data_IF_578985557470
#
_entry.id   IF_578985557470
#
_cell.length_a   1.000
_cell.length_b   1.000
_cell.length_c   1.000
_cell.angle_alpha   90.00
_cell.angle_beta   90.00
_cell.angle_gamma   90.00
#
_symmetry.space_group_name_H-M   'P 1'
#
loop_
_entity.id
_entity.type
_entity.pdbx_description
1 polymer ?
#
# COMPACT_ATOMS: atom_id res chain seq x y z
N UNK A 1 -2.40 -2.25 0.57
CA UNK A 1 -1.12 -1.98 0.50
C UNK A 1 -0.45 -0.46 1.18
N UNK A 2 1.04 -0.74 1.47
CA UNK A 2 1.42 0.09 2.54
C UNK A 2 1.80 1.64 1.37
N UNK A 3 0.85 2.68 2.41
CA UNK A 3 1.01 3.72 1.60
C UNK A 3 1.11 5.02 2.72
N UNK A 4 2.28 5.70 2.29
CA UNK A 4 2.27 7.25 3.32
C UNK A 4 2.59 8.48 2.56
N UNK A 5 2.77 9.73 3.64
CA UNK A 5 2.94 10.76 3.40
C UNK A 5 4.29 10.56 2.63
N UNK A 6 4.85 11.40 1.92
CA UNK A 6 6.09 12.19 1.32
C UNK A 6 6.88 13.41 2.44
N UNK A 7 7.79 13.13 2.93
CA UNK A 7 8.07 14.24 3.63
C UNK A 7 8.83 15.61 3.27
N UNK A 8 9.03 16.82 3.15
CA UNK A 8 9.36 18.20 2.55
C UNK A 8 10.60 18.02 2.01
N UNK A 9 10.89 17.78 0.59
CA UNK A 9 12.32 17.47 0.19
C UNK A 9 12.26 16.18 -0.07
N UNK A 10 11.61 15.05 0.58
CA UNK A 10 11.92 13.74 0.18
C UNK A 10 12.00 13.07 -0.91
N UNK A 11 13.11 12.43 -1.47
CA UNK A 11 12.59 11.56 -2.59
C UNK A 11 11.53 10.38 -2.30
N UNK A 12 10.28 10.44 -3.75
CA UNK A 12 9.26 9.03 -3.71
C UNK A 12 9.72 7.56 -3.68
N UNK A 13 10.79 7.61 -3.92
CA UNK A 13 11.38 6.12 -3.64
C UNK A 13 11.46 5.79 -2.41
N UNK A 14 12.44 7.01 -1.41
CA UNK A 14 13.21 6.79 -0.20
C UNK A 14 11.79 6.74 0.72
N UNK A 15 10.72 7.73 0.55
CA UNK A 15 9.44 8.00 1.17
C UNK A 15 9.01 6.42 1.20
N UNK A 16 8.90 5.63 -0.03
CA UNK A 16 8.17 4.57 -0.27
C UNK A 16 8.73 3.19 0.45
N UNK A 17 10.16 2.98 0.58
CA UNK A 17 11.29 2.30 1.11
C UNK A 17 10.67 2.48 2.59
N UNK A 18 10.43 3.89 3.46
CA UNK A 18 9.95 4.21 4.38
C UNK A 18 9.07 3.76 5.17
N UNK A 19 8.12 4.06 4.70
CA UNK A 19 6.25 3.75 4.65
C UNK A 19 6.18 2.40 4.74
N UNK A 20 6.72 1.61 3.78
CA UNK A 20 6.95 0.17 3.43
C UNK A 20 7.60 -0.22 4.97
N UNK A 21 8.96 0.31 5.82
CA UNK A 21 9.44 -0.48 6.36
C UNK A 21 8.16 -0.07 8.05
N UNK A 22 7.79 1.04 8.02
CA UNK A 22 7.09 1.75 9.27
C UNK A 22 5.90 1.05 9.19
N UNK A 23 5.26 0.83 7.91
CA UNK A 23 3.79 -0.34 8.11
C UNK A 23 3.69 -1.58 7.88
N UNK A 24 5.03 -1.81 7.89
CA UNK A 24 5.22 -3.38 7.66
C UNK A 24 6.21 -4.20 8.69
N UNK A 25 7.52 -3.70 8.55
CA UNK A 25 8.57 -3.91 8.84
C UNK A 25 9.37 -4.28 7.75
N UNK A 26 8.94 -4.72 6.66
CA UNK A 26 9.56 -5.43 5.47
C UNK A 26 10.79 -4.12 4.87
N UNK A 27 11.69 -4.39 4.96
CA UNK A 27 13.56 -3.93 4.50
C UNK A 27 13.99 -5.09 3.24
N UNK A 28 13.46 -5.79 2.91
CA UNK A 28 14.11 -7.01 1.64
C UNK A 28 13.19 -6.99 0.34
N UNK A 29 12.92 -5.55 -0.23
CA UNK A 29 11.91 -5.21 -1.42
C UNK A 29 13.15 -4.91 -2.44
N UNK A 30 12.51 -4.90 -3.19
CA UNK A 30 13.63 -4.36 -4.79
C UNK A 30 12.36 -3.40 -5.41
N UNK A 31 12.82 -2.28 -5.93
CA UNK A 31 11.91 -1.38 -6.95
C UNK A 31 11.73 -2.20 -8.21
N UNK A 32 10.80 -2.65 -9.07
CA UNK A 32 10.24 -3.51 -10.12
C UNK A 32 10.01 -2.43 -11.40
N UNK A 33 9.13 -1.79 -10.83
CA UNK A 33 8.64 -0.09 -11.56
C UNK A 33 8.34 0.80 -10.67
N UNK A 34 7.96 2.07 -11.28
CA UNK A 34 7.63 3.35 -11.02
C UNK A 34 6.01 3.99 -11.79
N UNK A 35 5.36 4.26 -11.33
CA UNK A 35 4.39 5.07 -11.74
C UNK A 35 4.79 6.26 -12.37
N UNK A 36 4.49 6.24 -14.04
CA UNK A 36 5.56 7.41 -14.69
C UNK A 36 5.12 9.08 -14.29
N UNK A 37 3.85 8.82 -13.12
CA UNK A 37 2.83 10.28 -12.90
C UNK A 37 2.12 10.11 -11.77
N UNK A 38 1.94 10.95 -10.94
CA UNK A 38 1.40 10.83 -9.54
C UNK A 38 -0.48 10.39 -9.98
N UNK A 39 -0.65 9.82 -9.17
CA UNK A 39 -2.27 9.03 -9.14
C UNK A 39 -2.87 9.50 -7.92
N UNK A 40 -4.07 10.63 -8.42
CA UNK A 40 -4.94 10.99 -7.40
C UNK A 40 -6.12 10.40 -7.68
N UNK A 41 -6.47 10.27 -6.41
CA UNK A 41 -7.74 9.74 -5.85
C UNK A 41 -8.54 10.71 -5.01
N UNK A 42 -9.75 11.02 -4.54
CA UNK A 42 -10.75 12.18 -3.79
C UNK A 42 -11.27 11.12 -2.59
N UNK A 43 -10.75 11.24 -1.53
CA UNK A 43 -10.83 10.18 0.10
C UNK A 43 -12.39 10.78 0.27
N UNK A 44 -13.24 9.89 -0.23
CA UNK A 44 -14.62 10.05 0.69
C UNK A 44 -14.86 9.65 2.21
N UNK A 45 -15.29 10.73 2.97
CA UNK A 45 -14.76 10.90 4.31
C UNK A 45 -15.27 9.50 5.28
N UNK A 46 -16.10 8.73 4.74
CA UNK A 46 -16.83 7.34 5.79
C UNK A 46 -15.33 6.03 5.31
N UNK A 47 -14.17 6.39 5.11
CA UNK A 47 -13.52 5.02 4.49
C UNK A 47 -12.47 4.92 5.72
N UNK A 48 -13.39 4.38 6.49
CA UNK A 48 -12.55 3.36 7.82
C UNK A 48 -13.16 2.50 8.38
N UNK A 49 -13.66 1.28 8.10
CA UNK A 49 -13.25 -0.13 8.87
C UNK A 49 -13.07 -1.50 7.88
N UNK A 50 -11.99 -2.23 7.84
CA UNK A 50 -12.54 -3.60 7.86
C UNK A 50 -11.24 -4.54 7.15
N UNK A 51 -10.49 -5.54 7.54
CA UNK A 51 -10.75 -6.78 6.74
C UNK A 51 -10.26 -7.62 8.04
N UNK A 52 -10.98 -8.99 7.98
CA UNK A 52 -10.20 -10.40 9.23
C UNK A 52 -9.60 -11.48 8.23
N UNK A 53 -8.54 -11.59 9.11
CA UNK A 53 -7.77 -13.16 8.99
C UNK A 53 -6.63 -13.48 7.55
N UNK A 54 -5.10 -13.50 8.19
CA UNK A 54 -4.08 -14.58 7.87
C UNK A 54 -2.50 -13.90 8.73
N UNK A 55 -1.98 -15.23 8.34
CA UNK A 55 -0.37 -14.71 9.34
C UNK A 55 0.42 -15.45 8.23
N UNK A 56 1.62 -14.47 8.08
CA UNK A 56 2.76 -15.05 7.75
C UNK A 56 4.15 -13.96 8.16
N UNK A 57 5.18 -14.64 8.53
CA UNK A 57 6.51 -14.30 10.01
C UNK A 57 6.92 -13.08 9.51
N UNK A 58 7.21 -12.58 8.24
CA UNK A 58 7.60 -11.34 7.48
C UNK A 58 7.40 -9.98 7.76
N UNK A 59 5.90 -10.33 7.90
CA UNK A 59 5.07 -9.11 8.13
C UNK A 59 5.30 -8.37 9.53
N UNK A 60 5.20 -7.08 9.97
CA UNK A 60 4.81 -7.40 11.36
C UNK A 60 3.95 -5.63 11.33
N UNK A 61 2.64 -5.54 11.07
CA UNK A 61 1.52 -4.65 11.23
C UNK A 61 1.77 -3.60 12.07
N UNK A 62 2.43 -4.13 13.34
CA UNK A 62 2.66 -3.02 13.83
C UNK A 62 3.95 -2.11 13.80
N UNK A 63 4.55 -2.12 12.51
CA UNK A 63 5.27 -1.60 12.05
C UNK A 63 6.79 -1.48 12.43
N UNK A 64 7.66 -0.51 12.73
CA UNK A 64 9.01 -0.39 13.50
C UNK A 64 8.63 -0.47 14.88
N UNK A 65 7.75 0.07 15.24
CA UNK A 65 7.06 0.67 16.72
C UNK A 65 7.45 2.26 17.04
N UNK A 66 7.25 2.87 15.54
CA UNK A 66 7.40 4.25 15.25
C UNK A 66 5.81 5.10 15.40
N UNK A 67 5.24 4.97 14.74
CA UNK A 67 3.74 4.86 14.42
C UNK A 67 2.63 4.11 15.13
N UNK A 68 1.49 4.69 15.22
CA UNK A 68 0.38 3.75 15.56
C UNK A 68 0.03 2.84 14.24
N UNK A 69 0.18 1.67 14.42
CA UNK A 69 -0.29 0.81 13.53
C UNK A 69 -1.72 1.01 12.54
N UNK A 70 -1.44 1.33 11.50
CA UNK A 70 -2.34 1.58 10.29
C UNK A 70 -3.10 0.04 9.83
N UNK A 71 -2.63 -1.03 10.16
CA UNK A 71 -3.71 -2.63 9.59
C UNK A 71 -3.29 -3.19 10.46
N UNK A 72 -4.41 -3.79 10.44
CA UNK A 72 -4.69 -4.82 11.04
C UNK A 72 -4.20 -6.64 11.16
N UNK A 73 -4.37 -6.23 9.64
CA UNK A 73 -4.17 -7.76 9.09
C UNK A 73 -3.64 -8.02 7.84
N UNK A 74 -3.15 -8.57 7.13
CA UNK A 74 -3.06 -8.40 5.47
C UNK A 74 -2.96 -9.97 5.11
N UNK A 75 -2.65 -10.13 3.98
CA UNK A 75 -3.12 -11.22 3.22
C UNK A 75 -2.72 -11.38 1.85
N UNK A 76 -1.51 -12.18 0.68
CA UNK A 76 -1.85 -12.26 -0.25
C UNK A 76 -2.79 -12.38 -1.22
N UNK A 77 -2.95 -11.81 -2.41
CA UNK A 77 -3.98 -11.55 -3.15
C UNK A 77 -4.03 -11.42 -4.31
N UNK A 78 -4.65 -11.86 -5.28
CA UNK A 78 -4.32 -11.40 -6.69
C UNK A 78 -4.95 -10.17 -7.24
N UNK A 79 -4.87 -9.49 -7.72
CA UNK A 79 -5.32 -8.18 -8.35
C UNK A 79 -6.68 -8.05 -8.36
N UNK A 80 -7.15 -9.08 -9.16
CA UNK A 80 -8.60 -8.89 -9.28
C UNK A 80 -9.18 -9.25 -7.88
N UNK A 81 -9.25 -9.66 -6.86
CA UNK A 81 -9.44 -9.77 -5.56
C UNK A 81 -9.31 -8.71 -4.79
N UNK A 82 -7.98 -7.74 -4.91
CA UNK A 82 -7.67 -6.34 -4.60
C UNK A 82 -8.79 -5.54 -5.17
N UNK A 83 -8.83 -5.60 -6.06
CA UNK A 83 -10.13 -4.55 -6.77
C UNK A 83 -11.37 -5.10 -6.12
N UNK A 84 -11.98 -6.22 -5.71
CA UNK A 84 -13.56 -6.75 -5.34
C UNK A 84 -13.18 -5.91 -3.71
N UNK A 85 -12.14 -5.56 -2.86
CA UNK A 85 -12.05 -5.88 -1.87
C UNK A 85 -12.19 -4.14 -1.27
N UNK A 86 -11.05 -3.39 -2.22
CA UNK A 86 -10.85 -2.06 -2.50
C UNK A 86 -12.47 -1.23 -2.23
N UNK A 87 -12.59 -0.08 -1.76
CA UNK A 87 -13.67 0.59 -1.71
C UNK A 87 -13.47 1.45 -3.11
N UNK A 88 -14.81 1.61 -3.01
CA UNK A 88 -15.36 1.75 -4.77
C UNK A 88 -14.60 3.32 -5.17
N UNK A 89 -14.49 4.15 -4.15
CA UNK A 89 -13.89 5.53 -3.89
C UNK A 89 -12.37 5.17 -4.79
N UNK A 90 -11.62 4.25 -4.47
CA UNK A 90 -10.35 3.70 -4.89
C UNK A 90 -10.11 2.98 -6.14
N UNK A 91 -11.55 2.41 -6.42
CA UNK A 91 -11.62 1.32 -7.40
C UNK A 91 -10.47 2.11 -8.97
N UNK A 92 -10.67 3.40 -9.30
CA UNK A 92 -10.15 4.10 -10.40
C UNK A 92 -8.55 4.10 -10.74
N UNK A 93 -8.08 4.93 -9.03
CA UNK A 93 -6.71 4.45 -8.91
C UNK A 93 -6.30 3.63 -8.95
N UNK A 94 -6.54 1.97 -8.31
CA UNK A 94 -6.24 0.37 -8.31
C UNK A 94 -6.17 0.13 -9.47
N UNK A 95 -7.11 0.16 -10.61
CA UNK A 95 -7.18 -0.23 -11.68
C UNK A 95 -6.30 0.55 -12.92
N UNK A 96 -5.75 1.93 -12.73
CA UNK A 96 -4.59 2.77 -13.20
C UNK A 96 -2.99 2.08 -12.71
N UNK A 97 -3.17 2.01 -11.32
CA UNK A 97 -2.02 1.25 -10.79
C UNK A 97 -1.98 -0.11 -11.50
N UNK A 98 -2.91 -1.23 -11.73
CA UNK A 98 -2.89 -2.18 -12.43
C UNK A 98 -2.99 -2.59 -13.94
N UNK A 99 -2.91 -1.28 -15.09
CA UNK A 99 -2.85 -1.19 -16.20
C UNK A 99 -1.63 -0.55 -16.42
N UNK A 100 -0.87 0.07 -15.41
CA UNK A 100 0.75 0.50 -15.22
C UNK A 100 1.57 -0.68 -15.13
N UNK A 101 1.62 -1.77 -13.95
CA UNK A 101 1.98 -2.78 -13.47
C UNK A 101 1.86 -4.08 -13.88
N UNK A 102 0.92 -3.97 -14.61
CA UNK A 102 0.77 -5.72 -15.42
C UNK A 102 1.84 -6.21 -16.13
N UNK A 103 2.49 -5.41 -16.87
CA UNK A 103 3.64 -6.07 -17.90
C UNK A 103 4.78 -6.64 -17.26
N UNK A 104 5.11 -6.17 -15.60
CA UNK A 104 5.91 -6.17 -14.57
C UNK A 104 5.59 -7.21 -13.50
N UNK A 105 4.09 -8.20 -13.80
CA UNK A 105 3.79 -8.90 -12.63
C UNK A 105 3.78 -10.26 -13.47
#
# INVERSE_FOLDING_TARGET
>A
MPQGGIEDGEDPKTAAFRELREETGVSSAEILAEAPYWLTYNFQPEARERLKNHWEEEINLLGDGTDKPEFGKWSWMSLEQVLELVEDSRKPVYEEVLSFFSPHL
#
